data_IF_483775907893
#
_entry.id   IF_483775907893
#
_cell.length_a   1.000
_cell.length_b   1.000
_cell.length_c   1.000
_cell.angle_alpha   90.00
_cell.angle_beta   90.00
_cell.angle_gamma   90.00
#
_symmetry.space_group_name_H-M   'P 1'
#
loop_
_entity.id
_entity.type
_entity.pdbx_description
1 polymer ?
#
# COMPACT_ATOMS: atom_id res chain seq x y z
N UNK A 1 2.07 9.19 -13.51
CA UNK A 1 3.34 9.03 -14.80
C UNK A 1 4.61 8.81 -14.42
N UNK A 2 5.04 8.25 -15.32
CA UNK A 2 6.58 7.79 -15.53
C UNK A 2 7.12 8.14 -16.52
N UNK A 3 8.42 8.92 -16.46
CA UNK A 3 9.01 9.36 -17.12
C UNK A 3 9.27 8.44 -18.26
N UNK A 4 9.32 8.55 -19.62
CA UNK A 4 9.39 7.61 -20.89
C UNK A 4 10.79 8.09 -21.30
N UNK A 5 10.20 9.59 -21.84
CA UNK A 5 12.17 10.38 -22.81
C UNK A 5 12.09 11.44 -21.96
N UNK A 6 13.31 11.83 -21.49
CA UNK A 6 13.65 13.36 -21.37
C UNK A 6 13.44 14.06 -22.38
N UNK A 7 13.05 15.70 -22.67
CA UNK A 7 13.48 16.33 -23.36
C UNK A 7 15.01 16.65 -24.06
N UNK A 8 14.52 17.04 -24.96
CA UNK A 8 15.95 17.10 -26.12
C UNK A 8 15.86 19.14 -26.96
N UNK A 9 16.75 18.93 -27.67
CA UNK A 9 16.61 20.79 -28.44
C UNK A 9 15.79 20.53 -29.28
N UNK A 10 15.00 19.48 -29.84
CA UNK A 10 13.97 19.13 -30.70
C UNK A 10 12.63 19.09 -30.49
N UNK A 11 12.66 18.42 -29.04
CA UNK A 11 11.32 17.34 -28.51
C UNK A 11 11.11 17.64 -27.47
N UNK A 12 9.89 17.64 -26.51
CA UNK A 12 9.75 17.84 -25.14
C UNK A 12 9.81 16.59 -24.39
N UNK A 13 9.33 16.75 -23.35
CA UNK A 13 9.20 15.54 -22.30
C UNK A 13 8.19 14.58 -22.51
N UNK A 14 8.01 13.29 -22.71
CA UNK A 14 7.32 12.12 -22.74
C UNK A 14 7.04 11.51 -21.71
N UNK A 15 5.77 11.62 -21.16
CA UNK A 15 5.44 10.82 -20.02
C UNK A 15 4.23 9.80 -20.08
N UNK A 16 4.52 8.87 -19.54
CA UNK A 16 3.29 7.54 -20.12
C UNK A 16 2.79 7.70 -18.19
N UNK A 17 1.62 6.72 -18.42
CA UNK A 17 0.66 6.08 -17.31
C UNK A 17 2.04 4.74 -17.00
N UNK A 18 1.65 4.78 -15.58
CA UNK A 18 2.41 4.01 -14.93
C UNK A 18 1.98 2.31 -15.29
N UNK A 19 3.10 1.56 -15.09
CA UNK A 19 2.91 0.24 -15.44
C UNK A 19 2.14 -0.43 -14.73
N UNK A 20 1.50 -2.10 -14.77
CA UNK A 20 0.68 -2.62 -14.21
C UNK A 20 1.57 -2.84 -13.08
N UNK A 21 0.51 -3.24 -11.59
CA UNK A 21 1.19 -3.02 -10.28
C UNK A 21 2.29 -1.83 -9.93
N UNK A 22 2.21 -0.77 -10.70
CA UNK A 22 2.78 0.71 -9.95
C UNK A 22 1.52 1.81 -10.35
N UNK A 23 1.79 2.82 -8.79
CA UNK A 23 1.13 3.95 -8.72
C UNK A 23 1.79 5.14 -8.74
N UNK A 24 1.09 6.09 -9.27
CA UNK A 24 1.79 7.36 -9.16
C UNK A 24 0.84 8.30 -8.05
N UNK A 25 1.04 8.95 -7.01
CA UNK A 25 0.21 9.67 -6.03
C UNK A 25 0.67 11.51 -6.97
N UNK A 26 1.58 11.60 -7.02
CA UNK A 26 2.01 12.96 -7.52
C UNK A 26 2.78 12.74 -9.29
N UNK A 27 1.58 12.64 -9.90
CA UNK A 27 1.91 12.46 -11.42
C UNK A 27 3.13 13.18 -11.85
N UNK A 28 3.14 14.22 -11.62
CA UNK A 28 3.89 15.77 -11.90
C UNK A 28 5.64 15.32 -11.61
N UNK A 29 5.85 14.53 -10.54
CA UNK A 29 6.76 13.84 -10.40
C UNK A 29 7.47 12.92 -11.37
N UNK A 30 6.57 12.54 -12.03
CA UNK A 30 7.26 11.26 -12.87
C UNK A 30 7.65 10.30 -11.97
N UNK A 31 7.51 9.88 -10.64
CA UNK A 31 7.80 8.98 -9.86
C UNK A 31 6.69 7.87 -9.75
N UNK A 32 6.65 6.75 -10.35
CA UNK A 32 5.81 5.61 -9.92
C UNK A 32 6.56 4.79 -8.66
N UNK A 33 5.73 4.48 -7.88
CA UNK A 33 5.67 3.23 -6.76
C UNK A 33 5.60 1.92 -6.85
N UNK A 34 5.82 1.09 -6.24
CA UNK A 34 4.75 0.21 -6.42
C UNK A 34 3.66 -0.51 -5.46
N UNK A 35 2.72 -0.91 -6.30
CA UNK A 35 1.36 -1.03 -5.07
C UNK A 35 1.89 -2.36 -3.92
N UNK A 36 1.27 -1.74 -3.13
CA UNK A 36 1.06 -2.46 -1.91
C UNK A 36 0.91 -3.83 -2.19
N UNK A 37 1.38 -5.13 -1.48
CA UNK A 37 0.39 -6.10 -1.43
C UNK A 37 -0.02 -6.57 -0.20
N UNK A 38 -0.84 -6.88 0.21
CA UNK A 38 -1.82 -7.26 1.39
C UNK A 38 -1.90 -8.75 1.55
N UNK A 39 -0.69 -9.18 2.80
CA UNK A 39 -0.54 -9.75 2.64
C UNK A 39 -1.86 -11.59 3.21
N UNK A 40 -2.83 -11.58 2.45
CA UNK A 40 -3.65 -12.84 3.51
C UNK A 40 -3.40 -13.94 4.23
N UNK A 41 -2.24 -14.45 4.31
CA UNK A 41 -1.99 -15.47 5.01
C UNK A 41 -1.67 -14.85 6.50
N UNK A 42 -1.16 -13.49 6.16
CA UNK A 42 -0.85 -13.11 7.99
C UNK A 42 -1.93 -12.34 8.61
N UNK A 43 -3.08 -12.55 7.71
CA UNK A 43 -4.55 -11.70 8.56
C UNK A 43 -4.61 -10.14 8.05
N UNK A 44 -3.84 -10.05 6.65
CA UNK A 44 -4.04 -8.90 6.04
C UNK A 44 -5.38 -9.00 5.15
N UNK A 45 -5.77 -8.02 5.01
CA UNK A 45 -7.13 -7.70 3.46
C UNK A 45 -6.85 -6.80 2.93
N UNK A 46 -7.05 -6.75 1.50
CA UNK A 46 -7.41 -5.63 0.99
C UNK A 46 -8.42 -4.80 0.78
N UNK A 47 -8.74 -3.78 0.91
CA UNK A 47 -9.59 -2.94 1.39
C UNK A 47 -9.99 -1.87 0.52
N UNK A 48 -8.99 -1.45 -0.75
CA UNK A 48 -9.57 -1.18 -1.84
C UNK A 48 -7.62 -1.09 -2.54
N UNK A 49 -8.34 -1.88 -4.08
CA UNK A 49 -7.39 -1.74 -5.01
C UNK A 49 -6.53 -1.12 -5.22
N UNK A 50 -5.16 -1.25 -5.79
CA UNK A 50 -4.26 -0.56 -6.73
C UNK A 50 -4.67 -0.01 -7.55
N UNK A 51 -4.51 1.44 -7.53
CA UNK A 51 -4.84 2.62 -9.32
C UNK A 51 -3.68 3.14 -9.76
N UNK A 52 -4.02 3.15 -10.94
CA UNK A 52 -2.57 4.05 -11.49
C UNK A 52 -2.73 5.79 -10.79
N UNK A 53 -3.16 5.77 -9.87
CA UNK A 53 -3.00 7.18 -9.04
C UNK A 53 -2.97 6.86 -7.47
N UNK A 54 -3.32 5.69 -7.21
CA UNK A 54 -3.13 5.57 -5.57
C UNK A 54 -3.00 4.21 -5.52
N UNK A 55 -2.22 4.20 -4.23
CA UNK A 55 -1.63 3.08 -3.52
C UNK A 55 -2.87 1.87 -3.30
N UNK A 56 -3.04 0.61 -3.10
CA UNK A 56 -3.91 -0.48 -2.79
C UNK A 56 -3.66 0.18 -0.95
N UNK A 57 -4.60 0.26 -0.68
CA UNK A 57 -5.23 0.23 0.81
C UNK A 57 -5.33 -1.29 2.12
N UNK A 58 -4.36 -1.95 2.50
CA UNK A 58 -4.42 -2.82 3.37
C UNK A 58 -4.57 -2.97 4.55
N UNK A 59 -5.31 -3.50 5.57
CA UNK A 59 -5.70 -3.91 6.98
C UNK A 59 -5.85 -4.79 7.32
N UNK A 60 -5.50 -5.20 8.90
CA UNK A 60 -5.54 -6.01 9.47
C UNK A 60 -6.45 -6.68 9.96
N UNK A 61 -7.12 -7.62 10.17
CA UNK A 61 -8.24 -8.20 10.53
C UNK A 61 -8.25 -8.27 12.17
N UNK A 62 -9.65 -8.40 12.53
CA UNK A 62 -9.65 -8.45 13.96
C UNK A 62 -9.29 -9.61 14.66
N UNK A 63 -8.45 -9.53 15.40
CA UNK A 63 -7.41 -10.35 16.72
C UNK A 63 -5.90 -10.63 15.75
N UNK A 64 -5.95 -9.56 14.51
CA UNK A 64 -4.57 -9.33 14.28
C UNK A 64 -4.13 -7.82 14.46
N UNK A 65 -2.84 -7.53 14.89
CA UNK A 65 -2.47 -5.88 14.38
C UNK A 65 -1.09 -5.86 13.90
N UNK A 66 -0.70 -4.99 13.10
CA UNK A 66 0.04 -4.44 12.10
C UNK A 66 1.60 -4.83 13.15
N UNK A 67 2.04 -5.69 11.92
CA UNK A 67 3.43 -6.30 12.24
C UNK A 67 4.55 -5.74 11.91
N UNK A 68 4.85 -4.20 10.67
CA UNK A 68 5.87 -3.09 10.18
C UNK A 68 4.88 -2.29 9.95
N UNK A 69 6.00 -1.76 8.93
CA UNK A 69 5.93 -0.48 7.88
C UNK A 69 5.74 -0.73 6.20
N UNK A 70 4.48 -0.07 5.80
CA UNK A 70 3.24 0.56 6.22
C UNK A 70 2.50 -0.35 6.71
N UNK A 71 2.19 0.42 7.95
CA UNK A 71 0.95 -0.52 8.65
C UNK A 71 -0.17 -1.45 7.75
N UNK A 72 -0.69 -2.24 8.44
CA UNK A 72 -2.23 -3.40 7.87
C UNK A 72 -1.46 -4.47 6.26
N UNK A 73 -0.15 -4.09 5.72
CA UNK A 73 0.25 -4.89 4.63
C UNK A 73 0.46 -6.49 5.12
N UNK A 74 1.69 -6.58 6.71
CA UNK A 74 1.73 -8.13 6.98
C UNK A 74 1.43 -7.51 8.90
N UNK A 75 0.46 -8.58 8.97
CA UNK A 75 -0.31 -8.29 10.30
C UNK A 75 0.22 -9.49 11.24
N UNK A 76 0.35 -9.33 12.31
CA UNK A 76 0.66 -10.49 13.42
C UNK A 76 -0.42 -10.59 14.05
N UNK A 77 -0.78 -12.31 15.00
CA UNK A 77 -2.07 -12.52 15.88
C UNK A 77 -1.98 -11.63 16.97
N UNK A 78 -2.51 -11.27 17.40
CA UNK A 78 -2.66 -11.00 19.07
C UNK A 78 -1.98 -11.94 19.74
N UNK A 79 -1.51 -11.43 20.57
CA UNK A 79 -0.72 -12.78 22.09
C UNK A 79 -1.68 -13.20 22.82
N UNK A 80 -1.90 -14.10 23.69
CA UNK A 80 -3.63 -14.25 24.54
C UNK A 80 -3.53 -13.50 25.87
N UNK A 81 -4.93 -13.29 26.03
CA UNK A 81 -5.13 -11.98 26.66
C UNK A 81 -5.16 -10.52 26.43
N UNK A 82 -4.59 -10.72 25.26
CA UNK A 82 -5.43 -8.85 24.24
C UNK A 82 -6.24 -9.33 22.83
N UNK A 83 -6.61 -8.51 22.34
CA UNK A 83 -7.34 -8.19 20.90
C UNK A 83 -7.33 -7.03 20.75
N UNK A 84 -7.46 -7.12 19.03
CA UNK A 84 -7.74 -6.27 18.08
C UNK A 84 -8.83 -6.23 17.70
N UNK A 85 -9.62 -4.78 17.05
CA UNK A 85 -10.92 -5.03 16.27
C UNK A 85 -10.37 -5.10 14.88
N UNK A 86 -9.36 -4.80 15.09
CA UNK A 86 -8.81 -5.36 13.11
C UNK A 86 -8.68 -3.46 12.91
N UNK A 87 -9.19 -3.39 11.75
CA UNK A 87 -8.37 -1.87 10.88
C UNK A 87 -7.26 -1.25 11.37
N UNK A 88 -6.24 -2.13 11.03
CA UNK A 88 -4.92 -1.82 12.13
C UNK A 88 -4.79 -0.98 13.29
N UNK A 89 -5.75 -1.49 13.62
CA UNK A 89 -5.97 -1.07 15.77
C UNK A 89 -4.86 -2.33 16.52
N UNK A 90 -3.84 -2.13 17.11
CA UNK A 90 -3.26 -2.52 18.24
C UNK A 90 -3.71 -3.21 18.76
N UNK A 91 -3.02 -4.60 19.27
CA UNK A 91 -3.74 -5.48 19.86
C UNK A 91 -3.52 -4.40 21.49
N UNK A 92 -5.22 -4.98 22.37
CA UNK A 92 -5.59 -4.54 23.59
C UNK A 92 -5.75 -5.55 24.61
N UNK A 93 -5.48 -5.35 26.03
CA UNK A 93 -5.73 -5.87 26.85
C UNK A 93 -7.40 -6.21 26.87
N UNK A 94 -8.05 -7.20 27.38
CA UNK A 94 -9.40 -7.40 27.85
C UNK A 94 -9.76 -6.53 28.57
N UNK A 95 -10.42 -5.90 28.86
CA UNK A 95 -11.25 -5.46 29.66
C UNK A 95 -12.42 -5.94 30.42
#
# INVERSE_FOLDING_TARGET
QELLRRCSASADTECGPCPAGYFSSQPQRGLCRSCSICNTRKGSVEVKPCEKTSDSVCVCLAGFAPAGSPAGRECSRCPEGTFSRGRNENCQPWT
#
